data_IF_358765797780
#
_entry.id   IF_358765797780
#
_cell.length_a   1.000
_cell.length_b   1.000
_cell.length_c   1.000
_cell.angle_alpha   90.00
_cell.angle_beta   90.00
_cell.angle_gamma   90.00
#
_symmetry.space_group_name_H-M   'P 1'
#
loop_
_entity.id
_entity.type
_entity.pdbx_description
1 polymer ?
#
# COMPACT_ATOMS: atom_id res chain seq x y z
N UNK A 1 -30.68 16.26 1.18
CA UNK A 1 -30.31 16.10 2.61
C UNK A 1 -31.34 15.36 3.40
N UNK A 2 -31.27 13.91 3.43
CA UNK A 2 -31.92 13.41 4.26
C UNK A 2 -31.58 11.75 3.97
N UNK A 3 -30.71 11.25 3.20
CA UNK A 3 -30.50 10.02 2.46
C UNK A 3 -29.22 9.57 3.58
N UNK A 4 -28.29 10.53 3.85
CA UNK A 4 -27.11 9.56 4.32
C UNK A 4 -26.97 9.27 5.88
N UNK A 5 -28.25 9.42 6.43
CA UNK A 5 -28.37 9.09 8.16
C UNK A 5 -28.44 7.61 8.00
N UNK A 6 -29.67 6.84 6.62
CA UNK A 6 -30.16 5.76 6.67
C UNK A 6 -29.20 4.76 6.60
N UNK A 7 -28.29 4.76 5.81
CA UNK A 7 -27.16 3.83 5.72
C UNK A 7 -26.40 3.71 6.61
N UNK A 8 -26.09 4.59 7.29
CA UNK A 8 -24.94 4.43 8.47
C UNK A 8 -25.53 3.85 9.24
N UNK A 9 -26.42 3.60 9.91
CA UNK A 9 -27.68 3.08 10.57
C UNK A 9 -27.99 1.45 10.20
N UNK A 10 -28.07 1.40 8.57
CA UNK A 10 -27.95 -0.34 8.41
C UNK A 10 -27.06 -0.80 8.68
N UNK A 11 -25.75 -0.14 8.32
CA UNK A 11 -24.65 -1.10 8.74
C UNK A 11 -24.17 -1.42 10.13
N UNK A 12 -24.26 0.03 10.46
CA UNK A 12 -24.60 -0.01 12.27
C UNK A 12 -25.71 -1.07 13.33
N UNK A 13 -26.73 -0.93 12.25
CA UNK A 13 -27.19 -2.08 12.73
C UNK A 13 -27.38 -3.50 12.47
N UNK A 14 -26.79 -3.92 11.48
CA UNK A 14 -25.97 -5.08 11.20
C UNK A 14 -25.15 -5.71 12.51
N UNK A 15 -23.84 -4.36 12.04
CA UNK A 15 -22.94 -4.44 13.22
C UNK A 15 -23.75 -4.91 14.90
N UNK A 16 -24.64 -4.27 15.08
CA UNK A 16 -25.35 -4.91 16.45
C UNK A 16 -26.02 -5.96 16.70
N UNK A 17 -26.81 -6.44 15.46
CA UNK A 17 -27.87 -7.41 15.72
C UNK A 17 -27.89 -8.58 15.14
N UNK A 18 -26.68 -8.84 13.97
CA UNK A 18 -26.65 -10.16 13.33
C UNK A 18 -25.51 -10.66 13.32
N UNK A 19 -24.07 -10.00 13.93
CA UNK A 19 -22.89 -10.33 14.58
C UNK A 19 -22.40 -10.84 16.02
N UNK A 20 -23.74 -11.11 16.90
CA UNK A 20 -23.87 -11.72 17.57
C UNK A 20 -23.30 -13.72 17.76
N UNK A 21 -23.05 -14.10 16.49
CA UNK A 21 -22.97 -15.53 16.30
C UNK A 21 -21.68 -15.57 15.07
N UNK A 22 -21.35 -14.98 14.22
CA UNK A 22 -19.67 -14.86 14.18
C UNK A 22 -18.52 -15.03 14.40
N UNK A 23 -17.74 -16.15 14.28
CA UNK A 23 -16.72 -16.35 15.30
C UNK A 23 -15.55 -15.40 14.95
N UNK A 24 -15.35 -14.53 16.05
CA UNK A 24 -13.90 -14.04 15.68
C UNK A 24 -12.94 -14.05 14.66
N UNK A 25 -12.52 -14.97 14.39
CA UNK A 25 -11.48 -15.35 13.19
C UNK A 25 -12.31 -15.04 11.51
N UNK A 26 -13.23 -15.10 11.79
CA UNK A 26 -13.91 -14.74 10.50
C UNK A 26 -14.31 -13.36 9.94
N UNK A 27 -14.17 -12.60 11.10
CA UNK A 27 -13.87 -11.20 11.35
C UNK A 27 -12.98 -10.33 10.57
N UNK A 28 -11.73 -11.04 11.18
CA UNK A 28 -10.46 -10.77 10.83
C UNK A 28 -9.93 -11.24 9.18
N UNK A 29 -10.89 -12.02 8.41
CA UNK A 29 -10.45 -12.33 7.24
C UNK A 29 -11.30 -11.82 6.26
N UNK A 30 -12.52 -11.32 6.28
CA UNK A 30 -13.71 -10.15 5.43
C UNK A 30 -12.45 -8.72 5.26
N UNK A 31 -12.20 -8.58 6.56
CA UNK A 31 -11.21 -6.81 6.97
C UNK A 31 -9.87 -7.18 5.88
N UNK A 32 -9.32 -8.49 6.50
CA UNK A 32 -7.96 -8.52 5.55
C UNK A 32 -8.36 -8.55 3.99
N UNK A 33 -9.26 -9.05 3.69
CA UNK A 33 -9.86 -9.18 2.37
C UNK A 33 -10.17 -7.79 1.62
N UNK A 34 -10.91 -6.77 2.46
CA UNK A 34 -11.07 -5.70 2.03
C UNK A 34 -9.81 -4.21 2.04
N UNK A 35 -8.61 -4.75 3.03
CA UNK A 35 -7.71 -3.92 2.99
C UNK A 35 -6.64 -4.53 2.22
N UNK A 36 -6.70 -6.26 1.78
CA UNK A 36 -5.65 -6.58 0.48
C UNK A 36 -6.24 -6.16 -0.84
N UNK A 37 -7.86 -6.21 -1.01
CA UNK A 37 -8.41 -6.10 -2.08
C UNK A 37 -9.06 -4.52 -2.47
N UNK A 38 -8.66 -3.33 -1.60
CA UNK A 38 -9.05 -2.43 -1.90
C UNK A 38 -10.49 -2.58 -2.56
N UNK A 39 -11.20 -3.18 -2.31
CA UNK A 39 -13.14 -3.28 -2.63
C UNK A 39 -13.45 -1.76 -2.59
N UNK A 40 -13.74 -1.03 -3.58
CA UNK A 40 -14.24 -0.06 -4.01
C UNK A 40 -15.96 -0.30 -4.21
N UNK A 41 -16.62 0.66 -3.22
CA UNK A 41 -18.02 0.42 -3.53
C UNK A 41 -17.97 1.63 -4.40
N UNK A 42 -18.55 1.36 -5.91
CA UNK A 42 -18.92 2.27 -6.55
C UNK A 42 -20.15 2.67 -6.32
N UNK A 43 -20.54 3.85 -6.38
CA UNK A 43 -21.59 4.19 -5.83
C UNK A 43 -22.16 4.45 -7.71
N UNK A 44 -23.12 3.93 -8.18
CA UNK A 44 -23.52 3.61 -9.55
C UNK A 44 -24.65 5.04 -9.55
N UNK A 45 -24.05 6.33 -9.93
CA UNK A 45 -25.13 6.90 -10.69
C UNK A 45 -24.53 7.03 -12.28
N UNK A 46 -25.37 6.70 -12.71
CA UNK A 46 -24.77 6.95 -14.67
C UNK A 46 -24.62 8.17 -15.08
N UNK A 47 -23.37 8.02 -15.17
CA UNK A 47 -22.58 9.63 -16.08
C UNK A 47 -21.61 10.16 -15.87
N UNK A 48 -20.88 9.46 -14.42
CA UNK A 48 -19.59 10.80 -14.07
C UNK A 48 -19.10 9.76 -12.85
N UNK A 49 -17.71 8.87 -13.17
CA UNK A 49 -17.32 8.30 -12.12
C UNK A 49 -16.23 8.99 -11.80
N UNK A 50 -16.81 9.74 -10.90
CA UNK A 50 -15.35 10.59 -9.91
C UNK A 50 -14.76 9.28 -8.74
N UNK A 51 -13.42 9.03 -9.63
CA UNK A 51 -12.79 7.94 -8.95
C UNK A 51 -12.39 8.80 -7.87
N UNK A 52 -12.41 8.70 -6.36
CA UNK A 52 -11.73 9.79 -5.36
C UNK A 52 -10.77 8.77 -5.46
N UNK A 53 -9.30 9.59 -5.37
CA UNK A 53 -8.15 9.65 -5.90
C UNK A 53 -7.90 8.73 -3.95
N UNK A 54 -7.67 7.78 -3.86
CA UNK A 54 -6.73 7.47 -2.85
C UNK A 54 -5.43 8.05 -2.50
N UNK A 55 -5.07 8.03 -1.08
CA UNK A 55 -4.07 9.22 -0.64
C UNK A 55 -3.56 8.56 0.66
N UNK A 56 -2.26 8.46 0.86
CA UNK A 56 -1.39 7.96 2.12
C UNK A 56 -0.13 8.18 2.45
N UNK A 57 -0.15 9.12 3.32
CA UNK A 57 0.90 9.32 4.15
C UNK A 57 1.97 8.52 4.07
N UNK A 58 3.25 8.28 3.78
CA UNK A 58 4.12 7.51 3.38
C UNK A 58 5.50 7.52 4.10
N UNK A 59 6.02 6.43 4.58
CA UNK A 59 7.60 6.87 5.06
C UNK A 59 7.98 5.05 4.28
N UNK A 60 9.63 5.78 4.03
CA UNK A 60 10.66 4.41 3.93
C UNK A 60 11.94 4.34 4.36
N UNK A 61 11.80 3.91 4.84
CA UNK A 61 13.33 3.00 5.75
C UNK A 61 14.00 2.31 5.30
N UNK A 62 15.63 1.90 5.56
CA UNK A 62 16.36 0.95 5.32
C UNK A 62 16.05 -0.31 7.02
N UNK A 63 16.30 -0.97 6.63
CA UNK A 63 15.99 -1.84 8.34
C UNK A 63 17.58 -2.72 8.08
N UNK A 64 18.28 -2.74 8.90
CA UNK A 64 19.56 -3.61 9.38
C UNK A 64 19.30 -5.02 10.19
N UNK A 65 18.09 -5.19 11.26
CA UNK A 65 17.62 -5.83 12.39
C UNK A 65 16.22 -6.65 11.34
N UNK A 66 15.50 -6.75 10.37
CA UNK A 66 14.21 -7.54 9.93
C UNK A 66 13.40 -8.19 10.95
N UNK A 67 14.33 -8.99 11.79
CA UNK A 67 13.72 -9.74 12.34
C UNK A 67 13.21 -8.86 13.68
N UNK A 68 14.34 -8.15 14.44
CA UNK A 68 13.39 -7.36 15.62
C UNK A 68 12.46 -6.21 15.06
N UNK A 69 12.19 -5.68 14.09
CA UNK A 69 11.19 -4.76 13.25
C UNK A 69 9.81 -5.90 13.26
N UNK A 70 9.87 -7.13 12.48
CA UNK A 70 9.12 -7.87 12.37
C UNK A 70 8.36 -8.62 13.70
N UNK A 71 9.59 -8.69 15.16
CA UNK A 71 8.73 -8.90 15.92
C UNK A 71 8.18 -7.79 16.83
N UNK A 72 8.61 -6.57 16.67
CA UNK A 72 7.89 -5.52 17.14
C UNK A 72 6.72 -5.08 15.78
N UNK A 73 6.48 -5.42 15.09
CA UNK A 73 5.19 -4.73 14.06
C UNK A 73 4.12 -6.02 14.57
N UNK A 74 4.28 -7.62 14.43
CA UNK A 74 3.90 -8.71 15.65
C UNK A 74 3.06 -8.10 16.32
N UNK A 75 3.94 -7.55 17.43
CA UNK A 75 3.41 -7.52 19.24
C UNK A 75 2.39 -6.35 18.31
N UNK A 76 2.65 -5.43 17.95
CA UNK A 76 1.85 -3.85 17.87
C UNK A 76 0.65 -4.35 16.50
N UNK A 77 0.82 -4.92 15.94
CA UNK A 77 -0.75 -5.69 14.71
C UNK A 77 -1.12 -6.82 15.68
N UNK A 78 -0.85 -7.50 16.31
CA UNK A 78 -0.93 -9.08 17.40
C UNK A 78 -1.48 -9.93 16.03
N UNK A 79 -0.35 -9.90 15.29
CA UNK A 79 -0.77 -10.87 13.85
C UNK A 79 1.00 -11.07 13.13
N UNK A 80 0.93 -12.13 13.01
CA UNK A 80 2.50 -12.51 12.24
C UNK A 80 2.48 -11.59 10.93
N UNK A 81 1.52 -11.07 10.46
CA UNK A 81 1.26 -10.25 9.04
C UNK A 81 1.38 -11.59 8.09
N UNK A 82 1.40 -11.08 6.67
CA UNK A 82 1.09 -11.57 5.46
C UNK A 82 2.14 -11.86 4.72
N UNK A 83 2.39 -12.45 4.09
CA UNK A 83 3.93 -12.91 3.41
C UNK A 83 3.10 -12.86 1.71
N UNK A 84 3.53 -11.48 0.95
CA UNK A 84 3.73 -11.37 -0.04
C UNK A 84 4.60 -11.63 -1.44
N UNK A 85 4.89 -11.72 -2.43
CA UNK A 85 5.36 -12.03 -3.60
C UNK A 85 5.31 -11.21 -4.57
N UNK A 86 6.17 -10.39 -4.79
CA UNK A 86 5.82 -8.81 -5.86
C UNK A 86 6.80 -8.65 -6.67
N UNK A 87 5.89 -9.16 -7.89
CA UNK A 87 6.82 -8.50 -9.21
C UNK A 87 6.23 -7.41 -9.84
N UNK A 88 6.76 -6.16 -9.67
CA UNK A 88 6.60 -4.57 -10.03
C UNK A 88 7.65 -4.57 -11.21
N UNK A 89 6.97 -4.53 -12.34
CA UNK A 89 7.28 -4.37 -13.71
C UNK A 89 7.15 -2.47 -13.85
N UNK A 90 8.07 -1.44 -13.83
CA UNK A 90 8.25 -0.10 -14.05
C UNK A 90 8.00 0.38 -15.82
N UNK A 91 6.71 0.96 -15.97
CA UNK A 91 7.15 1.47 -17.52
C UNK A 91 7.62 3.06 -17.33
N UNK A 92 8.14 3.84 -18.66
CA UNK A 92 8.25 5.14 -19.10
C UNK A 92 6.92 5.65 -18.79
N UNK A 93 6.89 7.00 -18.03
CA UNK A 93 5.42 7.63 -18.08
C UNK A 93 6.05 9.31 -17.66
N UNK A 94 5.54 10.23 -18.72
CA UNK A 94 5.52 11.33 -19.07
C UNK A 94 5.14 12.23 -17.86
N UNK A 95 4.50 11.63 -16.75
CA UNK A 95 4.35 12.29 -15.22
C UNK A 95 4.27 10.95 -14.17
N UNK A 96 3.97 11.34 -13.39
CA UNK A 96 4.33 10.27 -11.97
C UNK A 96 4.65 8.80 -12.23
N UNK A 97 4.46 8.12 -12.12
CA UNK A 97 4.54 6.70 -11.66
C UNK A 97 4.19 6.13 -12.37
N UNK A 98 4.36 5.07 -13.37
CA UNK A 98 3.19 3.79 -13.61
C UNK A 98 4.11 2.28 -13.42
N UNK A 99 3.48 1.50 -12.75
CA UNK A 99 3.60 -0.13 -12.81
C UNK A 99 2.86 -0.80 -12.72
N UNK A 100 3.36 -2.07 -13.33
CA UNK A 100 2.50 -3.15 -13.12
C UNK A 100 2.91 -4.25 -11.89
N UNK A 101 2.22 -4.49 -11.63
CA UNK A 101 2.24 -5.50 -10.09
C UNK A 101 1.60 -6.90 -10.40
N UNK A 102 2.64 -7.99 -10.41
CA UNK A 102 2.47 -9.37 -10.35
C UNK A 102 2.08 -9.61 -9.23
N UNK A 103 1.45 -10.70 -8.45
CA UNK A 103 1.23 -10.80 -7.18
C UNK A 103 1.73 -12.57 -7.39
N UNK A 104 2.11 -13.21 -8.24
CA UNK A 104 2.74 -14.18 -8.75
C UNK A 104 1.45 -15.39 -8.17
N UNK A 105 -0.05 -15.07 -8.53
CA UNK A 105 -0.64 -15.74 -8.14
C UNK A 105 -1.92 -15.97 -8.95
N UNK A 106 -1.57 -15.28 -10.22
CA UNK A 106 -2.82 -14.92 -11.64
C UNK A 106 -3.68 -13.86 -11.86
N UNK A 107 -3.12 -13.16 -10.98
CA UNK A 107 -3.99 -11.55 -10.43
C UNK A 107 -2.44 -10.45 -10.74
N UNK A 108 -2.84 -9.63 -10.97
CA UNK A 108 -2.22 -8.44 -10.58
C UNK A 108 -2.84 -7.01 -10.37
N UNK A 109 -2.11 -5.89 -10.92
CA UNK A 109 -2.78 -4.22 -10.76
C UNK A 109 -2.00 -2.94 -11.31
N UNK A 110 -2.59 -2.94 -11.99
CA UNK A 110 -2.12 -1.65 -13.21
C UNK A 110 -2.13 -0.22 -12.01
N UNK A 111 -0.54 0.22 -11.41
CA UNK A 111 -1.08 1.60 -10.25
C UNK A 111 -0.08 2.53 -11.10
N UNK A 112 -0.92 3.54 -11.10
CA UNK A 112 -0.69 4.97 -11.10
C UNK A 112 -0.57 5.33 -9.89
N UNK A 113 1.01 5.97 -9.42
CA UNK A 113 0.80 7.74 -8.08
C UNK A 113 1.75 8.22 -8.79
N UNK A 114 1.87 9.62 -7.58
CA UNK A 114 1.95 10.26 -7.77
C UNK A 114 2.68 10.67 -6.44
N UNK A 115 4.34 11.39 -5.95
CA UNK A 115 4.94 11.80 -4.55
C UNK A 115 5.65 12.87 -5.06
N UNK A 116 6.10 13.66 -3.99
CA UNK A 116 7.31 13.88 -4.42
C UNK A 116 8.45 13.08 -3.65
N UNK A 117 9.70 13.78 -3.80
CA UNK A 117 10.87 12.73 -3.98
C UNK A 117 11.77 13.75 -2.96
N UNK A 118 11.01 13.56 -1.59
CA UNK A 118 11.39 14.05 -0.03
C UNK A 118 11.76 12.95 0.97
N UNK A 119 12.48 13.16 1.68
CA UNK A 119 12.43 12.51 2.73
C UNK A 119 11.48 12.18 3.81
N UNK A 120 11.21 11.37 4.55
CA UNK A 120 10.42 11.50 5.79
C UNK A 120 8.75 11.41 5.03
N UNK A 121 8.04 11.62 5.80
CA UNK A 121 6.41 11.42 5.56
C UNK A 121 5.85 12.41 4.60
N UNK A 122 5.62 11.88 3.72
CA UNK A 122 4.89 12.23 2.02
C UNK A 122 3.74 11.91 1.75
N UNK A 123 2.74 12.50 1.33
CA UNK A 123 1.13 12.26 0.80
C UNK A 123 1.97 11.80 -0.87
N UNK A 124 1.28 10.51 -0.59
CA UNK A 124 1.03 9.83 -2.24
C UNK A 124 0.05 9.67 -2.63
N UNK A 125 -0.19 10.04 -4.28
CA UNK A 125 -1.65 9.93 -4.88
C UNK A 125 -1.94 8.95 -5.91
N UNK A 126 -2.73 8.07 -5.36
CA UNK A 126 -3.01 6.78 -6.42
C UNK A 126 -3.54 6.30 -6.83
N UNK A 127 -3.76 5.77 -7.73
CA UNK A 127 -5.39 4.82 -8.86
C UNK A 127 -4.95 3.70 -8.87
N UNK A 128 -5.47 2.44 -8.49
CA UNK A 128 -5.28 1.08 -8.98
C UNK A 128 -5.95 0.26 -9.96
N UNK A 129 -5.93 -0.33 -10.77
CA UNK A 129 -6.90 -1.06 -12.02
C UNK A 129 -6.29 -2.37 -11.58
N UNK A 130 -7.19 -3.49 -10.92
CA UNK A 130 -7.10 -4.98 -11.16
C UNK A 130 -6.82 -5.26 -12.34
N UNK A 131 -6.17 -6.22 -12.72
CA UNK A 131 -6.10 -7.36 -13.86
C UNK A 131 -5.88 -8.62 -13.60
N UNK A 132 -6.19 -9.61 -14.16
CA UNK A 132 -6.35 -11.30 -13.88
C UNK A 132 -5.52 -11.73 -15.22
N UNK A 133 -4.83 -10.99 -16.12
CA UNK A 133 -4.37 -11.07 -17.36
C UNK A 133 -2.66 -10.40 -16.95
N UNK A 134 -2.16 -10.07 -15.84
CA UNK A 134 -0.71 -9.26 -15.87
C UNK A 134 -0.10 -9.39 -17.25
N UNK A 135 0.79 -10.72 -17.47
CA UNK A 135 1.40 -10.84 -18.53
C UNK A 135 1.08 -10.42 -20.15
N UNK A 136 0.16 -10.34 -20.07
CA UNK A 136 -0.31 -9.93 -21.74
C UNK A 136 -0.74 -8.23 -21.30
N UNK A 137 -1.27 -7.80 -20.36
CA UNK A 137 -1.12 -6.35 -19.95
C UNK A 137 -0.01 -5.67 -19.47
N UNK A 138 1.47 -6.44 -19.05
CA UNK A 138 2.91 -6.23 -19.28
C UNK A 138 3.37 -5.90 -20.66
N UNK A 139 2.80 -6.56 -22.01
CA UNK A 139 3.54 -6.72 -23.09
C UNK A 139 3.01 -5.38 -23.77
N UNK A 140 1.67 -5.62 -23.40
CA UNK A 140 1.33 -4.44 -24.92
C UNK A 140 1.70 -2.93 -23.91
N UNK A 141 2.24 -2.92 -22.34
CA UNK A 141 2.84 -1.79 -22.21
C UNK A 141 4.04 -1.55 -21.95
N UNK A 142 4.45 -2.73 -22.60
CA UNK A 142 6.11 -2.24 -22.29
C UNK A 142 5.75 -2.18 -24.30
N UNK A 143 5.75 -2.43 -25.14
CA UNK A 143 5.24 -1.97 -26.46
C UNK A 143 5.03 -0.65 -26.91
N UNK A 144 3.92 0.05 -26.04
CA UNK A 144 3.31 1.06 -25.89
C UNK A 144 4.87 2.44 -25.15
N UNK A 145 4.81 2.02 -23.92
CA UNK A 145 5.67 2.77 -23.12
C UNK A 145 7.13 2.79 -22.76
N UNK A 146 7.79 1.63 -23.30
CA UNK A 146 8.56 0.86 -22.42
C UNK A 146 8.99 0.65 -21.39
N UNK A 147 10.03 -0.84 -21.06
CA UNK A 147 10.14 -0.26 -19.87
C UNK A 147 11.52 -0.15 -19.04
N UNK A 148 11.24 0.87 -18.23
CA UNK A 148 12.18 1.25 -17.07
C UNK A 148 12.48 0.59 -16.16
N UNK A 149 12.06 -0.29 -15.32
CA UNK A 149 12.76 -1.79 -14.99
C UNK A 149 11.77 -2.61 -14.08
N UNK A 150 12.41 -3.48 -13.54
CA UNK A 150 11.96 -4.28 -12.96
C UNK A 150 11.90 -4.65 -11.07
N UNK A 151 11.22 -4.75 -10.35
CA UNK A 151 11.56 -4.89 -8.66
C UNK A 151 11.00 -6.19 -8.72
N UNK A 152 11.55 -7.34 -7.70
CA UNK A 152 11.70 -8.46 -7.33
C UNK A 152 11.11 -8.25 -5.65
N UNK A 153 10.10 -8.64 -5.05
CA UNK A 153 9.91 -8.50 -3.58
C UNK A 153 9.47 -9.85 -2.95
N UNK A 154 9.98 -9.76 -1.63
CA UNK A 154 8.53 -10.21 -0.81
C UNK A 154 8.77 -9.89 0.21
N UNK A 155 7.35 -9.39 0.72
CA UNK A 155 6.42 -8.22 1.35
C UNK A 155 6.22 -9.09 2.49
N UNK A 156 6.40 -8.87 4.00
CA UNK A 156 5.36 -9.37 5.14
C UNK A 156 4.96 -7.60 5.50
N UNK A 157 3.32 -8.00 5.03
CA UNK A 157 2.42 -7.05 5.94
C UNK A 157 1.81 -6.75 7.02
N UNK A 158 2.23 -5.74 7.97
CA UNK A 158 1.31 -5.87 8.87
C UNK A 158 0.23 -4.46 8.97
N UNK A 159 -0.88 -5.07 9.66
CA UNK A 159 -2.54 -3.57 9.82
C UNK A 159 -2.11 -3.36 11.20
N UNK A 160 -1.77 -2.19 11.07
CA UNK A 160 -1.62 -1.42 12.67
C UNK A 160 -2.73 -0.09 12.77
N UNK A 161 -3.36 -0.33 13.16
CA UNK A 161 -4.48 0.68 13.05
C UNK A 161 -5.00 0.85 11.72
N UNK A 162 -5.09 2.34 11.68
CA UNK A 162 -5.00 3.32 9.52
C UNK A 162 -3.89 2.33 8.94
N UNK A 163 -2.51 1.95 9.53
CA UNK A 163 -1.05 2.35 9.13
C UNK A 163 -1.16 0.55 8.54
N UNK A 164 -0.82 0.75 6.84
CA UNK A 164 0.03 -0.79 6.35
C UNK A 164 1.32 -0.68 6.44
N UNK A 165 1.99 -1.33 7.26
CA UNK A 165 3.62 -1.58 7.48
C UNK A 165 4.04 -2.82 6.72
N UNK A 166 4.77 -2.32 5.92
CA UNK A 166 5.68 -3.23 5.02
C UNK A 166 6.94 -3.24 5.45
N UNK A 167 7.34 -4.68 5.71
CA UNK A 167 8.75 -5.35 5.61
C UNK A 167 9.23 -5.99 4.60
N UNK A 168 9.93 -5.25 3.31
CA UNK A 168 10.03 -5.40 2.29
C UNK A 168 11.78 -6.10 2.01
N UNK A 169 11.80 -7.66 1.66
CA UNK A 169 12.76 -7.68 1.15
C UNK A 169 13.09 -7.48 -0.41
N UNK A 170 14.06 -6.55 -0.88
CA UNK A 170 14.35 -6.01 -2.12
C UNK A 170 15.20 -6.73 -2.67
N UNK A 171 15.34 -7.21 -4.29
CA UNK A 171 16.21 -8.37 -4.79
C UNK A 171 17.26 -6.98 -5.02
N UNK A 172 18.71 -7.27 -5.00
CA UNK A 172 19.58 -6.38 -4.99
C UNK A 172 19.64 -5.04 -4.51
N UNK A 173 18.66 -5.20 -3.32
CA UNK A 173 18.98 -3.87 -2.12
C UNK A 173 18.44 -3.96 -1.25
N UNK A 174 18.34 -5.34 -0.78
CA UNK A 174 18.31 -5.63 1.10
C UNK A 174 17.07 -5.48 1.52
N UNK A 175 16.81 -4.87 2.84
CA UNK A 175 15.67 -5.05 3.75
C UNK A 175 14.77 -3.20 3.76
N UNK A 176 14.08 -3.27 4.04
CA UNK A 176 13.11 -1.82 4.18
C UNK A 176 11.90 -1.97 4.56
N UNK A 177 11.48 -0.91 5.40
CA UNK A 177 10.38 -0.44 6.12
C UNK A 177 9.38 0.62 5.13
N UNK A 178 8.44 -0.02 4.71
CA UNK A 178 7.39 1.32 4.27
C UNK A 178 6.27 1.67 5.47
N UNK A 179 5.98 2.06 5.83
CA UNK A 179 4.62 2.96 6.38
C UNK A 179 3.88 3.72 5.53
N UNK A 180 2.53 3.11 5.55
CA UNK A 180 1.34 3.61 4.52
C UNK A 180 0.49 4.10 5.41
N UNK A 181 0.24 5.54 5.63
CA UNK A 181 -0.73 5.68 6.42
C UNK A 181 -1.97 6.02 5.66
N UNK A 182 -3.33 5.24 5.11
CA UNK A 182 -4.23 5.50 4.59
C UNK A 182 -5.11 6.45 5.17
N UNK A 183 -5.34 7.84 4.25
CA UNK A 183 -5.97 9.19 4.61
C UNK A 183 -7.31 8.93 4.57
N UNK A 184 -7.90 10.00 6.12
CA UNK A 184 -9.42 9.82 5.68
C UNK A 184 -9.88 10.71 5.25
N UNK A 185 -10.76 11.07 4.92
CA UNK A 185 -11.28 11.99 4.02
C UNK A 185 -11.03 13.42 4.50
N UNK A 186 -11.35 13.45 6.33
CA UNK A 186 -11.38 14.63 6.99
C UNK A 186 -9.93 14.74 7.49
N UNK A 187 -9.18 13.46 6.98
CA UNK A 187 -7.57 13.73 7.93
C UNK A 187 -6.59 15.27 7.45
N UNK A 188 -6.37 15.75 7.94
CA UNK A 188 -5.15 16.65 7.76
C UNK A 188 -3.84 16.00 7.07
N UNK A 189 -3.02 16.42 6.58
CA UNK A 189 -1.61 15.75 6.02
C UNK A 189 -1.37 15.46 7.14
N UNK A 190 -1.04 16.68 8.49
CA UNK A 190 -0.23 16.55 9.24
C UNK A 190 -0.67 15.28 10.56
N UNK A 191 -1.79 15.28 10.62
CA UNK A 191 -2.27 14.20 11.22
C UNK A 191 -1.98 12.88 10.53
N UNK A 192 -1.97 12.71 9.69
CA UNK A 192 -1.52 11.39 8.91
C UNK A 192 -0.03 11.39 8.80
N UNK A 193 1.11 12.76 8.91
CA UNK A 193 2.24 12.73 9.07
C UNK A 193 2.54 12.38 11.04
N UNK A 194 2.13 12.65 11.69
CA UNK A 194 2.15 12.43 13.14
C UNK A 194 2.27 10.95 13.52
N UNK A 195 0.69 10.77 12.64
CA UNK A 195 0.46 9.20 12.75
C UNK A 195 1.86 8.26 12.49
N UNK A 196 2.48 8.62 11.75
CA UNK A 196 3.28 7.72 10.70
C UNK A 196 4.74 8.09 11.74
N UNK A 197 4.90 9.08 12.20
CA UNK A 197 6.51 9.58 12.69
C UNK A 197 6.08 8.47 14.60
N UNK A 198 4.99 8.76 15.09
CA UNK A 198 4.73 8.24 16.21
C UNK A 198 4.88 6.54 15.75
N UNK A 199 4.41 5.73 14.76
CA UNK A 199 4.90 4.57 14.36
C UNK A 199 6.05 4.09 14.42
N UNK A 200 6.95 5.19 13.36
CA UNK A 200 7.96 4.79 13.71
C UNK A 200 8.91 4.82 14.44
N UNK A 201 8.64 5.57 15.67
CA UNK A 201 9.67 5.23 16.75
C UNK A 201 9.31 4.50 17.53
N UNK A 202 7.92 3.58 17.69
CA UNK A 202 6.82 2.39 18.13
C UNK A 202 7.76 0.97 17.43
N UNK A 203 8.39 1.68 16.11
CA UNK A 203 8.76 0.40 15.63
C UNK A 203 10.37 0.18 15.61
N UNK A 204 11.07 1.42 16.57
CA UNK A 204 12.31 1.89 16.74
C UNK A 204 12.86 2.06 15.32
N UNK A 205 12.35 2.53 14.28
CA UNK A 205 13.11 3.13 13.64
C UNK A 205 13.84 4.45 13.17
N UNK A 206 15.06 4.83 13.00
CA UNK A 206 15.85 5.93 12.77
C UNK A 206 15.75 7.03 12.01
N UNK A 207 15.89 8.36 11.93
CA UNK A 207 15.60 8.60 11.08
C UNK A 207 16.57 9.14 10.14
N UNK A 208 17.66 8.70 10.70
CA UNK A 208 18.78 8.61 9.73
C UNK A 208 18.80 7.47 8.88
N UNK A 209 18.01 6.23 9.20
CA UNK A 209 17.72 5.20 7.92
C UNK A 209 16.95 5.24 6.52
N UNK A 210 15.77 6.83 7.07
CA UNK A 210 15.11 6.79 5.97
C UNK A 210 15.79 6.95 4.52
N UNK A 211 14.84 7.31 3.61
CA UNK A 211 15.39 6.72 2.46
C UNK A 211 14.48 7.62 1.85
N UNK A 212 14.79 8.00 0.25
CA UNK A 212 14.18 8.86 -0.54
C UNK A 212 13.93 7.90 -2.06
N UNK A 213 13.20 8.10 -2.83
CA UNK A 213 12.29 7.36 -4.23
C UNK A 213 11.68 6.15 -3.94
N UNK A 214 11.32 5.83 -5.41
CA UNK A 214 10.58 4.12 -5.69
C UNK A 214 12.21 3.38 -5.35
N UNK A 215 12.04 2.22 -4.85
CA UNK A 215 13.06 0.81 -5.23
C UNK A 215 13.14 0.99 -6.64
N UNK A 216 12.83 1.41 -7.63
CA UNK A 216 13.58 1.24 -8.93
C UNK A 216 14.64 2.76 -8.65
N UNK A 217 13.95 4.10 -8.23
CA UNK A 217 15.12 4.44 -8.13
C UNK A 217 16.40 4.49 -7.74
N UNK A 218 16.20 3.64 -6.94
CA UNK A 218 17.60 3.44 -6.02
C UNK A 218 18.24 1.75 -6.77
N UNK A 219 17.83 1.02 -7.52
CA UNK A 219 18.10 0.32 -7.90
C UNK A 219 18.91 1.25 -9.37
N UNK A 220 18.26 1.60 -9.64
CA UNK A 220 19.14 2.54 -11.19
C UNK A 220 20.29 3.62 -10.53
N UNK A 221 20.27 3.85 -9.30
CA UNK A 221 21.43 4.71 -9.26
C UNK A 221 22.45 3.49 -8.33
N UNK A 222 22.53 2.84 -8.09
CA UNK A 222 23.22 1.76 -8.03
C UNK A 222 23.80 1.10 -9.07
N UNK A 223 23.37 0.90 -10.17
CA UNK A 223 23.86 0.52 -11.31
C UNK A 223 24.90 1.78 -12.16
N UNK A 224 24.24 2.80 -11.70
CA UNK A 224 24.73 4.01 -12.01
C UNK A 224 26.68 4.25 -11.52
N UNK A 225 26.76 3.91 -9.79
CA UNK A 225 28.07 3.50 -9.52
C UNK A 225 28.32 2.13 -9.82
N UNK A 226 28.58 1.30 -10.80
CA UNK A 226 29.27 0.47 -11.09
C UNK A 226 29.92 0.42 -12.25
#
# INVERSE_FOLDING_TARGET
MCVCIYIYIYIYILFNNTLKFVPQPLISVIFILLNLNQYTDSFHLPGYQYRAMLSNVEIKAKVTDPVQLAEKAAQLSQSQGTIIRQYDTFFNCSRGRLKLRDLQNGSGQLIFYERPDTDGPKLCRYSISPTSDPPSLRAVLSDALGVKGEVRKERRLFLIGQTRVHLDTVEGLGHYMELEVVMRPEQTVEEGQQVAEDLMEQLGVSKESLVTGAYMDLLLKGQADT
#
